data_IF_441159421676
#
_entry.id   IF_441159421676
#
_cell.length_a   1.000
_cell.length_b   1.000
_cell.length_c   1.000
_cell.angle_alpha   90.00
_cell.angle_beta   90.00
_cell.angle_gamma   90.00
#
_symmetry.space_group_name_H-M   'P 1'
#
loop_
_entity.id
_entity.type
_entity.pdbx_description
1 polymer ?
#
# COMPACT_ATOMS: atom_id res chain seq x y z
N UNK A 1 -3.01 -35.98 -64.25
CA UNK A 1 -4.58 -35.37 -64.34
C UNK A 1 -5.49 -35.48 -63.86
N UNK A 2 -5.49 -34.94 -62.25
CA UNK A 2 -6.34 -33.71 -62.28
C UNK A 2 -7.87 -33.33 -62.32
N UNK A 3 -8.17 -32.82 -61.27
CA UNK A 3 -8.20 -32.30 -60.07
C UNK A 3 -9.52 -32.36 -59.39
N UNK A 4 -9.27 -32.68 -58.01
CA UNK A 4 -10.65 -32.63 -57.07
C UNK A 4 -11.57 -31.06 -57.06
N UNK A 5 -12.64 -31.67 -57.14
CA UNK A 5 -13.91 -30.18 -56.72
C UNK A 5 -14.42 -30.12 -55.58
N UNK A 6 -14.03 -29.64 -54.83
CA UNK A 6 -14.30 -29.53 -53.57
C UNK A 6 -15.69 -28.59 -53.14
N UNK A 7 -16.64 -29.18 -52.57
CA UNK A 7 -18.18 -28.62 -52.41
C UNK A 7 -17.77 -27.75 -51.53
N UNK A 8 -17.90 -26.03 -51.82
CA UNK A 8 -18.80 -25.20 -51.62
C UNK A 8 -18.88 -25.34 -49.46
N UNK A 9 -18.03 -24.34 -49.15
CA UNK A 9 -17.71 -23.93 -47.74
C UNK A 9 -17.09 -22.34 -47.56
N UNK A 10 -17.98 -21.66 -47.31
CA UNK A 10 -17.40 -19.86 -47.48
C UNK A 10 -18.45 -19.01 -48.51
N UNK A 11 -19.40 -19.21 -48.32
CA UNK A 11 -19.63 -18.06 -49.54
C UNK A 11 -20.69 -16.86 -48.69
N UNK A 12 -20.33 -16.34 -47.36
CA UNK A 12 -20.68 -14.95 -46.52
C UNK A 12 -19.61 -13.95 -46.50
N UNK A 13 -18.58 -14.35 -46.62
CA UNK A 13 -17.44 -13.57 -46.56
C UNK A 13 -16.85 -12.68 -47.32
N UNK A 14 -17.70 -12.00 -48.32
CA UNK A 14 -17.36 -10.79 -48.85
C UNK A 14 -18.18 -9.46 -48.27
N UNK A 15 -17.52 -9.53 -46.88
CA UNK A 15 -17.72 -8.13 -46.80
C UNK A 15 -17.65 -6.92 -47.03
N UNK A 16 -18.61 -5.61 -47.18
CA UNK A 16 -18.19 -4.18 -48.19
C UNK A 16 -16.73 -4.15 -47.14
N UNK A 17 -15.87 -4.56 -46.27
CA UNK A 17 -14.43 -4.31 -46.17
C UNK A 17 -13.91 -5.47 -46.17
N UNK A 18 -13.52 -6.16 -47.15
CA UNK A 18 -12.49 -7.44 -47.26
C UNK A 18 -11.20 -6.95 -47.21
N UNK A 19 -10.33 -7.45 -46.41
CA UNK A 19 -8.94 -7.65 -45.90
C UNK A 19 -8.12 -6.74 -46.76
N UNK A 20 -8.63 -7.26 -47.94
CA UNK A 20 -7.26 -6.09 -49.13
C UNK A 20 -7.86 -4.89 -49.46
N UNK A 21 -9.12 -4.50 -49.15
CA UNK A 21 -9.74 -2.96 -49.07
C UNK A 21 -9.00 -2.36 -47.88
N UNK A 22 -9.34 -3.58 -46.64
CA UNK A 22 -9.04 -2.70 -45.16
C UNK A 22 -7.79 -2.73 -45.50
N UNK A 23 -6.82 -2.94 -45.83
CA UNK A 23 -5.28 -3.02 -45.84
C UNK A 23 -4.83 -1.38 -47.24
N UNK A 24 -5.59 -1.26 -47.97
CA UNK A 24 -5.68 0.09 -49.13
C UNK A 24 -5.94 1.07 -48.08
N UNK A 25 -7.31 1.24 -47.30
CA UNK A 25 -7.95 1.95 -46.55
C UNK A 25 -6.83 2.34 -45.35
N UNK A 26 -5.85 1.39 -44.71
CA UNK A 26 -4.81 1.72 -44.09
C UNK A 26 -4.14 2.57 -44.56
N UNK A 27 -3.21 2.20 -45.59
CA UNK A 27 -2.45 3.30 -46.46
C UNK A 27 -3.45 4.25 -46.72
N UNK A 28 -4.47 3.99 -47.50
CA UNK A 28 -5.03 5.47 -47.41
C UNK A 28 -5.38 6.48 -46.64
N UNK A 29 -5.13 6.47 -45.33
CA UNK A 29 -5.19 6.96 -44.09
C UNK A 29 -4.17 7.62 -43.38
N UNK A 30 -3.00 6.82 -44.01
CA UNK A 30 -1.60 7.48 -43.69
C UNK A 30 -0.78 8.59 -44.61
N UNK A 31 -1.63 8.36 -46.40
CA UNK A 31 -1.32 9.30 -47.23
C UNK A 31 -2.26 10.48 -47.35
N UNK A 32 -2.98 10.31 -46.27
CA UNK A 32 -4.72 11.19 -46.35
C UNK A 32 -4.36 11.79 -44.93
N UNK A 33 -3.88 12.22 -44.19
CA UNK A 33 -3.95 12.46 -42.57
C UNK A 33 -5.28 13.88 -42.88
N UNK A 34 -5.79 13.64 -41.81
CA UNK A 34 -6.95 14.21 -41.40
C UNK A 34 -6.58 16.05 -41.43
N UNK A 35 -6.95 16.74 -42.61
CA UNK A 35 -6.72 18.03 -42.99
C UNK A 35 -7.58 18.74 -42.32
N UNK A 36 -8.36 18.80 -41.29
CA UNK A 36 -9.21 20.12 -41.12
C UNK A 36 -10.18 20.55 -41.58
N UNK A 37 -10.29 21.75 -41.75
CA UNK A 37 -11.02 22.76 -42.80
C UNK A 37 -10.53 23.27 -44.00
N UNK A 38 -9.41 22.09 -44.54
CA UNK A 38 -8.70 23.10 -45.62
C UNK A 38 -9.12 21.55 -47.08
N UNK A 39 -9.82 21.89 -48.09
CA UNK A 39 -9.61 21.09 -49.57
C UNK A 39 -8.44 21.33 -50.01
N UNK A 40 -8.18 19.26 -50.42
CA UNK A 40 -7.12 19.82 -50.98
C UNK A 40 -7.24 19.20 -52.61
N UNK A 41 -6.64 20.35 -53.22
CA UNK A 41 -7.19 20.53 -54.36
C UNK A 41 -6.12 19.75 -55.81
N UNK A 42 -6.63 18.95 -56.64
CA UNK A 42 -5.74 18.32 -57.47
C UNK A 42 -5.90 18.87 -59.31
N UNK A 43 -4.83 19.50 -59.55
CA UNK A 43 -4.89 20.37 -60.43
C UNK A 43 -5.02 19.41 -61.64
N UNK A 44 -5.42 18.20 -62.24
CA UNK A 44 -5.15 17.45 -63.05
C UNK A 44 -6.49 17.20 -63.93
N UNK A 45 -7.77 17.91 -63.61
CA UNK A 45 -9.15 17.37 -64.19
C UNK A 45 -10.18 18.19 -63.17
N UNK A 46 -9.71 19.49 -63.20
CA UNK A 46 -10.41 20.74 -62.65
C UNK A 46 -12.04 20.10 -61.86
N UNK A 47 -11.56 19.09 -61.01
CA UNK A 47 -12.67 18.19 -60.13
C UNK A 47 -12.09 18.85 -58.43
N UNK A 48 -12.72 19.05 -57.37
CA UNK A 48 -12.48 18.90 -56.20
C UNK A 48 -12.73 17.97 -55.79
N UNK A 49 -11.93 17.29 -55.27
CA UNK A 49 -12.59 16.18 -54.34
C UNK A 49 -11.94 16.12 -52.77
N UNK A 50 -12.65 16.03 -52.11
CA UNK A 50 -12.40 15.84 -50.32
C UNK A 50 -11.62 14.63 -50.55
N UNK A 51 -11.15 14.62 -48.61
CA UNK A 51 -10.51 13.59 -48.17
C UNK A 51 -11.02 12.04 -48.35
N UNK A 52 -12.40 11.83 -47.90
CA UNK A 52 -12.76 10.19 -48.07
C UNK A 52 -12.92 10.47 -49.91
N UNK A 53 -13.27 10.87 -50.35
CA UNK A 53 -13.43 10.97 -51.99
C UNK A 53 -11.51 10.23 -52.55
N UNK A 54 -10.86 11.00 -52.40
CA UNK A 54 -9.39 10.69 -52.45
C UNK A 54 -9.14 8.67 -51.87
N UNK A 55 -9.44 9.04 -50.72
CA UNK A 55 -9.21 7.69 -49.86
C UNK A 55 -10.20 6.70 -50.74
N UNK A 56 -11.72 6.58 -51.19
CA UNK A 56 -12.36 5.88 -52.15
C UNK A 56 -11.83 5.75 -53.75
N UNK A 57 -10.75 6.51 -54.19
CA UNK A 57 -10.29 6.58 -55.46
C UNK A 57 -8.87 5.75 -55.29
N UNK A 58 -8.27 5.83 -53.86
CA UNK A 58 -6.70 4.93 -54.10
C UNK A 58 -7.57 3.72 -53.36
N UNK A 59 -8.80 3.26 -52.44
CA UNK A 59 -9.06 1.62 -52.66
C UNK A 59 -9.06 1.52 -54.68
N UNK A 60 -10.01 1.76 -54.83
CA UNK A 60 -10.33 1.68 -56.27
C UNK A 60 -9.15 1.04 -56.95
N UNK A 61 -8.19 2.30 -57.16
CA UNK A 61 -6.84 1.89 -57.90
C UNK A 61 -6.27 1.00 -57.17
N UNK A 62 -5.88 0.69 -56.26
CA UNK A 62 -5.35 -1.02 -55.82
C UNK A 62 -6.02 -1.84 -55.81
N UNK A 63 -7.18 -2.12 -55.63
CA UNK A 63 -7.76 -3.38 -55.36
C UNK A 63 -8.99 -3.45 -56.66
N UNK A 64 -8.95 -1.99 -57.36
CA UNK A 64 -10.08 -3.03 -58.23
C UNK A 64 -11.73 -2.45 -58.00
N UNK A 65 -12.10 -2.70 -56.75
CA UNK A 65 -13.24 -2.68 -56.07
C UNK A 65 -13.60 -1.01 -55.46
N UNK A 66 -14.94 -0.69 -55.98
CA UNK A 66 -15.61 0.42 -56.17
C UNK A 66 -16.06 0.56 -54.74
N UNK A 67 -15.47 1.45 -53.30
CA UNK A 67 -16.05 2.17 -51.99
C UNK A 67 -16.57 3.64 -52.55
N UNK A 68 -17.51 3.62 -51.99
CA UNK A 68 -17.98 4.91 -52.17
C UNK A 68 -17.79 6.07 -50.95
N UNK A 69 -17.64 7.39 -51.29
CA UNK A 69 -17.59 8.05 -50.44
C UNK A 69 -18.19 8.10 -48.80
N UNK A 70 -19.61 8.14 -49.23
CA UNK A 70 -20.06 7.23 -47.71
C UNK A 70 -20.26 6.18 -46.94
N UNK A 71 -19.19 5.01 -47.83
CA UNK A 71 -19.19 3.66 -47.33
C UNK A 71 -17.66 4.37 -46.44
N UNK A 72 -16.97 4.97 -47.11
CA UNK A 72 -15.23 5.70 -46.58
C UNK A 72 -15.23 6.22 -44.82
N UNK A 73 -16.76 7.48 -45.27
CA UNK A 73 -16.96 8.08 -43.84
C UNK A 73 -17.71 7.07 -42.79
N UNK A 74 -18.38 6.28 -43.11
CA UNK A 74 -19.07 5.43 -42.00
C UNK A 74 -17.97 4.70 -41.57
N UNK A 75 -17.38 4.22 -41.93
CA UNK A 75 -15.77 3.04 -41.30
C UNK A 75 -15.10 4.16 -40.46
N UNK A 76 -14.55 5.44 -41.17
CA UNK A 76 -14.36 5.92 -40.12
C UNK A 76 -14.46 6.14 -39.06
N UNK A 77 -16.16 6.57 -39.24
CA UNK A 77 -16.83 7.16 -37.82
C UNK A 77 -16.91 5.67 -37.05
N UNK A 78 -16.90 4.42 -37.49
CA UNK A 78 -16.98 3.42 -36.94
C UNK A 78 -16.06 2.97 -35.86
N UNK A 79 -15.02 3.74 -36.34
CA UNK A 79 -13.33 3.02 -36.35
C UNK A 79 -13.18 4.20 -34.61
N UNK A 80 -13.44 5.16 -35.10
CA UNK A 80 -13.88 7.14 -34.03
C UNK A 80 -14.43 6.40 -33.01
N UNK A 81 -15.93 5.54 -32.71
CA UNK A 81 -16.89 5.37 -31.72
C UNK A 81 -15.78 4.35 -31.60
N UNK A 82 -15.34 2.91 -31.79
CA UNK A 82 -14.79 2.39 -31.46
C UNK A 82 -13.55 2.10 -30.44
N UNK A 83 -12.71 2.91 -30.76
CA UNK A 83 -11.73 3.77 -29.87
C UNK A 83 -11.95 4.50 -28.75
N UNK A 84 -12.88 5.54 -29.09
CA UNK A 84 -14.08 6.06 -27.89
C UNK A 84 -14.58 4.90 -26.67
N UNK A 85 -15.21 3.85 -27.10
CA UNK A 85 -15.58 3.21 -26.46
C UNK A 85 -14.18 2.26 -25.60
N UNK A 86 -13.31 2.12 -26.20
CA UNK A 86 -11.98 1.42 -25.50
C UNK A 86 -11.40 1.75 -24.72
N UNK A 87 -11.48 3.55 -24.56
CA UNK A 87 -10.92 4.70 -23.73
C UNK A 87 -11.43 4.70 -22.92
N UNK A 88 -13.10 4.72 -22.70
CA UNK A 88 -14.00 4.63 -21.69
C UNK A 88 -13.88 3.97 -21.10
N UNK A 89 -14.09 2.40 -21.66
CA UNK A 89 -14.06 0.93 -20.61
C UNK A 89 -13.04 1.30 -20.10
N UNK A 90 -11.37 1.34 -20.70
CA UNK A 90 -10.03 1.68 -19.87
C UNK A 90 -10.17 2.68 -18.47
N UNK A 91 -10.78 3.69 -18.67
CA UNK A 91 -11.21 4.66 -17.66
C UNK A 91 -12.19 4.24 -16.50
N UNK A 92 -13.49 3.59 -17.07
CA UNK A 92 -13.87 2.71 -16.11
C UNK A 92 -13.83 1.81 -15.27
N UNK A 93 -12.29 0.67 -15.91
CA UNK A 93 -12.06 -0.21 -14.81
C UNK A 93 -11.04 0.53 -13.56
N UNK A 94 -10.70 1.42 -14.46
CA UNK A 94 -9.21 2.33 -13.40
C UNK A 94 -9.96 2.85 -12.22
N UNK A 95 -11.67 3.68 -12.76
CA UNK A 95 -12.08 3.96 -11.75
C UNK A 95 -13.32 3.07 -10.43
N UNK A 96 -13.08 2.01 -11.08
CA UNK A 96 -13.27 0.81 -10.66
C UNK A 96 -12.76 0.13 -9.69
N UNK A 97 -11.48 -0.01 -9.61
CA UNK A 97 -10.27 -0.40 -9.08
C UNK A 97 -10.17 0.68 -7.91
N UNK A 98 -9.86 2.00 -8.41
CA UNK A 98 -9.85 2.70 -7.36
C UNK A 98 -11.10 3.46 -6.88
N UNK A 99 -12.23 2.70 -6.48
CA UNK A 99 -13.53 2.51 -6.00
C UNK A 99 -12.91 1.67 -4.83
N UNK A 100 -12.89 0.09 -5.51
CA UNK A 100 -12.35 -0.88 -4.68
C UNK A 100 -11.07 -0.19 -3.78
N UNK A 101 -10.19 0.11 -4.28
CA UNK A 101 -9.02 0.43 -3.44
C UNK A 101 -9.82 1.59 -2.06
N UNK A 102 -10.49 2.72 -2.90
CA UNK A 102 -11.30 3.50 -2.12
C UNK A 102 -12.08 3.08 -0.75
N UNK A 103 -12.20 1.96 -0.84
CA UNK A 103 -13.70 1.74 -0.03
C UNK A 103 -13.20 -0.21 0.92
N UNK A 104 -11.48 -0.12 0.52
CA UNK A 104 -10.64 -1.01 0.96
C UNK A 104 -9.68 0.00 2.23
N UNK A 105 -9.56 1.20 1.59
CA UNK A 105 -9.30 2.10 2.35
C UNK A 105 -10.05 2.35 3.75
N UNK A 106 -10.91 2.41 3.63
CA UNK A 106 -11.87 3.09 4.51
C UNK A 106 -12.48 1.47 5.83
N UNK A 107 -11.87 0.22 5.11
CA UNK A 107 -12.29 -0.57 5.98
C UNK A 107 -10.92 -0.73 7.50
N UNK A 108 -11.61 -1.01 8.76
CA UNK A 108 -10.63 -0.90 9.70
C UNK A 108 -10.24 -2.42 9.75
N UNK A 109 -9.19 -1.91 10.51
CA UNK A 109 -8.12 -3.55 10.98
C UNK A 109 -9.13 -4.34 11.92
N UNK A 110 -10.24 -3.15 12.55
CA UNK A 110 -11.12 -4.13 13.24
C UNK A 110 -12.27 -4.84 12.70
N UNK A 111 -12.45 -4.42 11.34
CA UNK A 111 -13.48 -4.73 10.76
C UNK A 111 -13.02 -6.03 9.84
N UNK A 112 -11.55 -5.46 9.59
CA UNK A 112 -10.82 -6.72 9.13
C UNK A 112 -10.84 -8.30 10.62
N UNK A 113 -10.15 -7.84 11.49
CA UNK A 113 -9.73 -8.74 12.60
C UNK A 113 -11.58 -9.45 12.59
N UNK A 114 -12.76 -8.80 12.80
CA UNK A 114 -13.92 -9.40 12.89
C UNK A 114 -15.10 -10.00 12.03
N UNK A 115 -14.20 -9.49 10.75
CA UNK A 115 -15.14 -10.46 9.69
C UNK A 115 -14.90 -12.11 9.58
N UNK A 116 -14.76 -12.63 10.42
CA UNK A 116 -14.44 -14.54 10.60
C UNK A 116 -15.46 -14.82 11.78
N UNK A 117 -16.67 -15.03 11.51
CA UNK A 117 -17.23 -16.25 12.34
C UNK A 117 -19.01 -16.93 11.55
N UNK A 118 -18.89 -17.77 10.11
CA UNK A 118 -19.66 -17.80 9.53
C UNK A 118 -19.59 -18.75 8.53
N UNK A 119 -18.48 -19.70 8.54
CA UNK A 119 -18.80 -20.87 7.57
C UNK A 119 -18.15 -22.25 8.52
N UNK A 120 -18.57 -22.47 9.31
CA UNK A 120 -17.76 -23.74 10.05
C UNK A 120 -18.91 -24.38 10.72
N UNK A 121 -20.43 -24.52 9.94
CA UNK A 121 -21.59 -24.92 10.35
C UNK A 121 -22.59 -25.51 9.67
N UNK A 122 -22.07 -26.40 8.18
CA UNK A 122 -23.06 -26.77 7.36
C UNK A 122 -22.35 -27.91 6.53
N UNK A 123 -21.13 -28.85 7.02
CA UNK A 123 -20.86 -30.11 6.22
C UNK A 123 -21.07 -31.26 7.18
N UNK A 124 -22.03 -31.80 7.90
CA UNK A 124 -22.47 -32.82 8.84
C UNK A 124 -24.38 -32.33 8.90
N UNK A 125 -24.86 -33.15 7.89
CA UNK A 125 -25.99 -33.69 8.02
C UNK A 125 -26.68 -34.13 6.43
N UNK A 126 -26.06 -35.12 5.49
CA UNK A 126 -27.22 -34.69 4.33
C UNK A 126 -27.19 -36.54 4.31
N UNK A 127 -28.06 -37.04 5.01
CA UNK A 127 -28.28 -38.90 4.59
C UNK A 127 -29.98 -38.48 4.75
N UNK A 128 -30.94 -38.53 3.62
CA UNK A 128 -32.02 -39.22 2.86
C UNK A 128 -33.16 -38.57 2.11
N UNK A 129 -33.15 -38.98 1.10
CA UNK A 129 -33.87 -38.18 -0.51
C UNK A 129 -35.36 -38.12 -0.25
N UNK A 130 -35.86 -38.10 -1.30
CA UNK A 130 -36.29 -36.96 -2.57
C UNK A 130 -37.25 -36.13 -2.50
N UNK A 131 -37.25 -34.86 -2.82
CA UNK A 131 -38.45 -34.39 -4.04
C UNK A 131 -38.32 -33.50 -4.73
N UNK A 132 -37.93 -32.75 -5.94
CA UNK A 132 -38.49 -32.03 -6.99
C UNK A 132 -39.56 -30.48 -6.57
N UNK A 133 -38.99 -29.50 -7.14
CA UNK A 133 -38.77 -28.64 -8.35
C UNK A 133 -38.46 -27.47 -8.74
N UNK A 134 -37.90 -27.35 -9.77
CA UNK A 134 -37.83 -26.10 -10.48
C UNK A 134 -36.94 -25.21 -10.28
N UNK A 135 -35.81 -24.73 -10.51
CA UNK A 135 -35.09 -23.27 -10.90
C UNK A 135 -35.55 -22.18 -10.90
N UNK A 136 -34.89 -21.52 -10.29
CA UNK A 136 -33.88 -19.91 -10.19
C UNK A 136 -32.81 -19.36 -9.32
N UNK A 137 -31.83 -19.53 -9.41
CA UNK A 137 -30.59 -19.09 -8.83
C UNK A 137 -30.40 -17.75 -8.88
N UNK A 138 -30.66 -16.75 -7.83
CA UNK A 138 -30.85 -15.60 -7.46
C UNK A 138 -30.66 -15.21 -6.11
N UNK A 139 -29.62 -14.83 -5.54
CA UNK A 139 -29.77 -13.43 -4.14
C UNK A 139 -28.78 -13.85 -3.23
N UNK A 140 -27.42 -13.13 -3.27
CA UNK A 140 -26.68 -13.31 -2.60
C UNK A 140 -26.27 -11.84 -2.31
N UNK A 141 -27.16 -10.84 -2.61
CA UNK A 141 -26.82 -9.17 -2.78
C UNK A 141 -27.92 -8.36 -2.10
N UNK A 142 -28.38 -9.02 -1.06
CA UNK A 142 -29.48 -8.50 -0.60
C UNK A 142 -29.52 -7.91 1.17
N UNK A 143 -28.39 -7.67 1.76
CA UNK A 143 -28.05 -7.24 3.01
C UNK A 143 -27.55 -5.82 3.16
N UNK A 144 -26.99 -5.52 1.92
CA UNK A 144 -26.24 -4.22 1.90
C UNK A 144 -27.09 -2.72 1.31
N UNK A 145 -28.52 -2.73 1.54
CA UNK A 145 -28.88 -1.52 1.29
C UNK A 145 -29.36 -0.84 3.02
N UNK A 146 -28.93 -0.38 3.31
CA UNK A 146 -29.22 0.43 4.96
C UNK A 146 -30.10 1.87 4.69
N UNK A 147 -30.95 1.97 4.63
CA UNK A 147 -31.83 2.80 4.44
C UNK A 147 -31.64 4.66 4.50
N UNK A 148 -31.82 5.44 4.09
CA UNK A 148 -31.67 6.97 4.04
C UNK A 148 -32.97 7.25 4.43
N UNK A 149 -32.55 7.84 6.41
CA UNK A 149 -33.83 8.35 6.43
C UNK A 149 -33.21 9.84 7.06
N UNK A 150 -34.45 10.36 6.00
CA UNK A 150 -34.42 11.74 5.46
C UNK A 150 -35.59 13.08 6.48
N UNK A 151 -35.14 13.55 7.82
CA UNK A 151 -35.90 14.62 8.01
C UNK A 151 -34.98 16.39 8.11
N UNK A 152 -36.01 16.83 8.05
CA UNK A 152 -35.30 18.44 7.62
C UNK A 152 -34.50 18.71 9.31
N UNK A 153 -33.67 20.06 8.87
CA UNK A 153 -33.75 20.91 9.54
C UNK A 153 -32.39 21.92 8.99
N UNK A 154 -32.30 23.21 8.05
CA UNK A 154 -31.56 24.18 7.83
C UNK A 154 -30.86 24.75 8.71
N UNK A 155 -30.13 25.58 8.89
CA UNK A 155 -29.46 26.81 8.29
C UNK A 155 -28.02 26.84 7.20
N UNK A 156 -28.07 27.52 6.39
CA UNK A 156 -27.72 28.20 5.28
C UNK A 156 -26.24 28.62 5.78
N UNK A 157 -24.85 28.68 5.21
CA UNK A 157 -23.81 28.84 4.62
C UNK A 157 -23.37 28.72 3.19
N UNK A 158 -22.93 30.14 2.42
CA UNK A 158 -22.21 30.00 1.15
C UNK A 158 -21.22 29.71 0.98
N UNK A 159 -21.13 28.91 -0.24
CA UNK A 159 -19.93 28.27 -0.87
C UNK A 159 -18.76 29.65 -0.82
N UNK A 160 -17.72 29.39 -0.41
CA UNK A 160 -16.24 30.41 -0.80
C UNK A 160 -15.61 29.22 -1.57
N UNK A 161 -15.47 30.05 -3.06
CA UNK A 161 -14.92 29.72 -4.02
C UNK A 161 -13.04 29.94 -3.66
N UNK A 162 -11.89 28.95 -3.40
CA UNK A 162 -10.81 29.75 -3.28
C UNK A 162 -10.27 28.78 -4.60
N UNK A 163 -9.56 29.87 -5.63
CA UNK A 163 -8.55 29.44 -6.70
C UNK A 163 -7.40 28.89 -6.45
N UNK A 164 -6.49 28.06 -7.06
CA UNK A 164 -5.53 27.76 -6.78
C UNK A 164 -4.41 28.69 -6.75
N UNK A 165 -2.90 28.14 -6.42
CA UNK A 165 -1.36 29.04 -7.16
C UNK A 165 -0.44 29.02 -5.67
N UNK A 166 0.71 29.25 -5.79
CA UNK A 166 1.66 28.61 -6.40
C UNK A 166 2.63 27.83 -5.54
N UNK A 167 3.27 26.56 -6.44
CA UNK A 167 4.63 25.97 -6.39
C UNK A 167 5.72 26.79 -6.56
N UNK A 168 6.78 27.27 -5.48
CA UNK A 168 8.19 27.93 -6.01
C UNK A 168 9.04 26.63 -6.10
N UNK A 169 9.58 26.75 -7.21
CA UNK A 169 11.28 26.04 -6.56
C UNK A 169 12.34 26.49 -6.97
N UNK A 170 13.14 26.39 -6.24
CA UNK A 170 14.37 27.25 -5.37
C UNK A 170 15.64 26.29 -6.13
N UNK A 171 16.37 26.95 -6.99
CA UNK A 171 17.41 26.20 -7.59
C UNK A 171 18.67 26.53 -6.74
N UNK A 172 19.27 25.29 -6.99
CA UNK A 172 20.57 25.28 -6.12
C UNK A 172 22.20 26.23 -6.68
N UNK A 173 22.63 26.62 -5.97
CA UNK A 173 23.14 27.51 -6.08
C UNK A 173 25.06 27.32 -5.46
N UNK A 174 25.78 27.08 -6.87
CA UNK A 174 27.09 26.54 -6.56
C UNK A 174 27.75 27.69 -5.88
N UNK A 175 28.70 27.95 -4.88
CA UNK A 175 29.95 28.72 -5.20
C UNK A 175 30.99 28.02 -4.69
N UNK A 176 31.94 29.13 -5.34
CA UNK A 176 33.19 28.48 -5.72
C UNK A 176 34.18 28.59 -4.96
N UNK A 177 35.62 27.49 -5.07
CA UNK A 177 36.69 27.42 -4.14
C UNK A 177 37.86 28.64 -3.93
N UNK A 178 38.25 29.62 -3.27
CA UNK A 178 39.14 30.01 -3.63
C UNK A 178 40.08 30.49 -2.08
N UNK A 179 40.97 29.82 -1.89
CA UNK A 179 42.40 30.19 -1.45
C UNK A 179 42.71 30.60 -0.16
N UNK A 180 43.48 30.10 0.47
CA UNK A 180 44.22 30.20 2.06
C UNK A 180 44.33 31.62 2.77
N UNK A 181 44.41 31.65 4.10
CA UNK A 181 45.39 32.59 4.72
C UNK A 181 45.57 31.74 6.37
N UNK A 182 46.55 32.26 7.21
CA UNK A 182 46.44 31.11 8.39
C UNK A 182 46.78 31.96 9.76
N UNK A 183 46.55 30.91 10.81
CA UNK A 183 47.00 31.44 12.43
C UNK A 183 45.58 32.78 13.12
N UNK A 184 45.59 32.01 14.63
CA UNK A 184 44.76 32.73 15.04
C UNK A 184 44.46 31.46 15.93
N UNK A 185 45.17 31.37 16.60
CA UNK A 185 44.49 30.73 18.38
C UNK A 185 43.73 30.87 19.15
N UNK A 186 42.14 30.60 19.43
CA UNK A 186 41.51 30.85 20.53
C UNK A 186 40.78 29.54 20.92
N UNK A 187 40.94 29.14 22.33
CA UNK A 187 40.58 28.19 22.97
C UNK A 187 38.88 28.35 23.17
N UNK A 188 38.09 27.78 22.88
CA UNK A 188 36.87 26.89 23.31
C UNK A 188 36.69 25.62 23.45
N UNK A 189 36.37 25.28 24.76
CA UNK A 189 36.64 23.99 24.84
C UNK A 189 35.59 22.85 23.79
N UNK A 190 35.97 21.84 23.70
CA UNK A 190 34.82 20.92 22.86
C UNK A 190 34.16 20.69 24.38
N UNK A 191 32.63 21.23 23.78
CA UNK A 191 31.44 20.46 24.63
C UNK A 191 31.51 19.12 24.27
N UNK A 192 31.89 18.33 24.80
CA UNK A 192 32.14 16.80 24.40
C UNK A 192 30.05 16.43 24.58
N UNK A 193 29.30 17.22 23.53
CA UNK A 193 28.25 15.89 23.65
C UNK A 193 28.67 15.31 22.41
N UNK A 194 28.93 14.11 22.67
CA UNK A 194 29.43 13.05 22.12
C UNK A 194 28.42 12.56 20.94
N UNK A 195 29.09 12.70 19.60
CA UNK A 195 28.47 12.66 17.71
C UNK A 195 27.61 10.86 18.18
N UNK A 196 28.25 10.28 18.99
CA UNK A 196 27.74 9.08 18.66
C UNK A 196 25.93 8.38 19.08
N UNK A 197 25.12 9.18 19.68
CA UNK A 197 24.13 8.92 19.89
C UNK A 197 23.06 9.50 18.86
N UNK A 198 23.92 9.23 17.28
CA UNK A 198 23.01 9.74 16.51
C UNK A 198 22.44 8.79 15.59
N UNK A 199 22.49 6.98 15.52
CA UNK A 199 21.21 6.42 14.78
C UNK A 199 20.93 5.72 15.33
N UNK A 200 20.50 5.72 17.00
CA UNK A 200 20.15 4.65 17.63
C UNK A 200 18.60 4.98 18.69
N UNK A 201 17.59 4.06 18.73
CA UNK A 201 16.43 4.22 19.65
C UNK A 201 17.25 4.45 21.12
N UNK A 202 16.94 5.82 21.19
CA UNK A 202 17.26 5.64 22.54
C UNK A 202 17.86 7.04 23.30
N UNK A 203 17.46 7.06 24.35
CA UNK A 203 18.39 8.59 25.08
C UNK A 203 19.71 8.17 25.59
N UNK A 204 19.86 9.17 26.80
CA UNK A 204 21.62 8.74 27.12
C UNK A 204 21.37 8.07 27.94
N UNK A 205 20.23 7.57 28.42
CA UNK A 205 20.16 6.71 29.74
C UNK A 205 19.41 5.27 29.53
N UNK A 206 18.81 5.24 28.26
CA UNK A 206 18.18 3.78 27.92
C UNK A 206 18.09 3.91 26.24
N UNK A 207 18.33 2.73 25.64
CA UNK A 207 18.36 2.35 24.35
C UNK A 207 17.36 1.03 24.09
N UNK A 208 16.68 1.08 22.92
CA UNK A 208 16.41 -0.26 22.41
C UNK A 208 17.86 -1.18 21.47
N UNK A 209 17.93 -2.28 21.93
CA UNK A 209 18.96 -3.00 21.51
C UNK A 209 18.66 -3.85 20.66
N UNK A 210 17.43 -4.92 20.47
CA UNK A 210 16.97 -5.06 19.60
C UNK A 210 15.40 -5.57 19.40
N UNK A 211 14.80 -5.67 18.18
CA UNK A 211 13.05 -5.71 18.55
C UNK A 211 12.86 -6.26 17.25
N UNK A 212 11.76 -8.05 17.45
CA UNK A 212 11.44 -8.42 16.82
C UNK A 212 9.93 -9.14 16.35
N UNK A 213 9.13 -9.17 15.96
CA UNK A 213 8.31 -9.99 15.73
C UNK A 213 8.25 -11.02 14.86
N UNK A 214 7.69 -11.95 15.02
CA UNK A 214 7.84 -13.69 14.50
C UNK A 214 6.66 -14.41 14.64
N UNK A 215 6.75 -15.10 13.48
CA UNK A 215 5.94 -16.51 13.56
C UNK A 215 6.97 -17.86 13.75
N UNK A 216 6.55 -18.35 14.61
CA UNK A 216 7.87 -19.88 14.60
C UNK A 216 6.89 -20.96 14.54
N UNK A 217 7.11 -22.27 14.09
CA UNK A 217 5.99 -23.21 13.94
C UNK A 217 7.26 -24.50 14.16
N UNK A 218 7.03 -25.62 14.66
CA UNK A 218 7.50 -26.75 14.89
C UNK A 218 7.50 -28.05 13.92
N UNK A 219 8.18 -28.07 12.74
CA UNK A 219 7.65 -29.31 12.24
C UNK A 219 8.22 -30.78 12.42
N UNK A 220 7.11 -31.41 12.77
CA UNK A 220 7.30 -32.79 13.94
C UNK A 220 8.08 -34.11 13.29
N UNK A 221 8.53 -33.51 11.86
CA UNK A 221 9.55 -34.48 10.98
C UNK A 221 11.31 -34.04 11.44
N UNK A 222 11.27 -32.35 12.05
CA UNK A 222 12.68 -31.88 12.13
C UNK A 222 12.37 -31.49 13.42
N UNK A 223 13.18 -31.73 14.45
CA UNK A 223 13.12 -30.96 15.74
C UNK A 223 13.88 -29.69 15.89
N UNK A 224 13.98 -29.05 14.20
CA UNK A 224 14.36 -27.24 14.03
C UNK A 224 13.10 -26.67 14.34
N UNK A 225 13.14 -25.85 15.29
CA UNK A 225 12.06 -24.47 14.76
C UNK A 225 12.42 -23.54 13.81
N UNK A 226 11.62 -23.36 13.07
CA UNK A 226 11.31 -22.92 11.69
C UNK A 226 10.51 -20.84 12.64
N UNK A 227 11.59 -19.98 12.30
CA UNK A 227 10.87 -18.92 12.51
C UNK A 227 11.04 -17.85 11.35
N UNK A 228 9.79 -17.08 11.22
CA UNK A 228 9.80 -16.30 10.10
C UNK A 228 9.77 -14.65 10.75
N UNK A 229 10.69 -13.92 10.36
CA UNK A 229 10.67 -12.83 11.02
C UNK A 229 9.34 -12.06 10.00
N UNK A 230 8.52 -10.78 10.67
CA UNK A 230 7.76 -9.81 10.08
C UNK A 230 8.47 -8.80 10.17
N UNK A 231 9.26 -8.22 11.53
CA UNK A 231 10.04 -7.23 11.31
C UNK A 231 11.27 -6.96 12.69
N UNK A 232 12.43 -6.91 11.85
CA UNK A 232 13.48 -7.09 12.52
C UNK A 232 14.08 -5.26 12.84
N UNK A 233 14.50 -4.98 13.80
CA UNK A 233 15.46 -3.98 14.27
C UNK A 233 16.76 -5.25 15.02
N UNK A 234 17.53 -5.31 14.28
CA UNK A 234 18.67 -5.57 14.89
C UNK A 234 19.74 -4.66 15.72
N UNK A 235 20.79 -5.33 16.09
CA UNK A 235 21.99 -4.13 16.81
C UNK A 235 22.38 -3.09 16.04
N UNK A 236 21.81 -1.69 16.22
CA UNK A 236 22.41 -0.93 15.19
C UNK A 236 24.22 -0.61 15.28
N UNK A 237 24.53 -0.46 14.10
CA UNK A 237 25.82 -0.02 13.83
C UNK A 237 26.32 0.79 14.89
N UNK A 238 27.65 1.33 15.18
CA UNK A 238 27.86 1.79 16.00
C UNK A 238 28.33 3.57 15.28
N UNK A 239 28.09 3.18 13.86
CA UNK A 239 28.17 4.27 13.01
C UNK A 239 27.42 4.35 11.82
N UNK A 240 26.59 5.21 12.71
CA UNK A 240 25.55 5.74 11.28
C UNK A 240 25.42 7.15 11.25
N UNK A 241 24.51 7.65 10.16
CA UNK A 241 24.14 9.41 10.18
C UNK A 241 23.15 9.85 10.46
N UNK A 242 23.08 10.85 11.34
CA UNK A 242 22.15 11.24 12.32
C UNK A 242 20.32 10.87 11.95
N UNK A 243 19.81 10.13 12.81
CA UNK A 243 18.63 10.30 12.29
C UNK A 243 17.48 11.23 11.70
N UNK A 244 16.67 11.29 11.16
CA UNK A 244 15.95 12.53 9.84
C UNK A 244 14.94 12.88 11.33
N UNK A 245 14.64 13.75 11.33
CA UNK A 245 13.69 14.82 12.36
C UNK A 245 12.66 14.88 11.55
N UNK A 246 11.15 13.93 11.82
CA UNK A 246 9.86 14.75 11.63
C UNK A 246 9.00 14.87 12.69
N UNK A 247 8.37 16.25 12.18
CA UNK A 247 7.36 16.77 12.87
C UNK A 247 6.24 15.66 13.74
N UNK A 248 6.50 15.58 14.82
CA UNK A 248 5.72 14.87 15.72
C UNK A 248 4.06 15.37 15.28
N UNK A 249 3.48 16.22 14.89
CA UNK A 249 2.06 17.16 14.31
C UNK A 249 1.43 15.81 13.21
N UNK A 250 2.94 15.50 12.21
CA UNK A 250 2.01 14.86 10.69
C UNK A 250 1.85 13.69 10.98
N UNK A 251 1.78 13.09 12.41
CA UNK A 251 1.68 11.47 12.93
C UNK A 251 0.76 11.83 14.20
N UNK A 252 -0.04 12.83 13.94
CA UNK A 252 -1.16 12.60 15.27
C UNK A 252 -2.49 11.89 15.03
N UNK A 253 -2.60 11.93 14.05
CA UNK A 253 -3.89 11.46 13.31
C UNK A 253 -3.86 9.75 13.55
N UNK A 254 -2.76 9.24 13.89
CA UNK A 254 -2.48 7.75 13.92
C UNK A 254 -2.61 7.41 15.13
N UNK A 255 -2.26 7.98 16.03
CA UNK A 255 -2.47 7.82 17.13
C UNK A 255 -3.45 8.02 17.97
N UNK A 256 -3.43 7.82 19.42
CA UNK A 256 -4.95 7.86 19.89
C UNK A 256 -4.66 9.55 20.47
N UNK A 257 -5.67 10.06 20.76
CA UNK A 257 -5.88 11.45 21.21
C UNK A 257 -5.97 11.49 22.71
N UNK A 258 -6.93 10.35 23.47
CA UNK A 258 -7.22 10.21 24.13
C UNK A 258 -6.72 9.46 25.30
N UNK A 259 -7.03 9.68 26.47
CA UNK A 259 -6.57 8.58 27.57
C UNK A 259 -4.79 8.33 27.63
N UNK A 260 -3.92 9.83 27.79
CA UNK A 260 -2.41 9.40 27.73
C UNK A 260 -1.93 9.05 26.10
N UNK A 261 -2.47 10.01 25.33
CA UNK A 261 -2.16 9.72 23.41
C UNK A 261 -0.40 10.02 23.72
N UNK A 262 -0.16 10.00 22.57
CA UNK A 262 0.86 10.20 21.65
C UNK A 262 1.20 11.76 21.66
N UNK A 263 0.62 12.82 21.39
CA UNK A 263 0.13 14.31 22.19
C UNK A 263 0.58 14.32 23.51
N UNK A 264 0.08 14.01 24.28
CA UNK A 264 -0.16 14.45 25.81
C UNK A 264 1.12 13.91 26.50
N UNK A 265 1.41 12.20 25.85
CA UNK A 265 3.07 11.88 26.32
C UNK A 265 4.43 12.77 25.73
N UNK A 266 4.03 13.49 24.62
CA UNK A 266 5.02 13.96 23.96
C UNK A 266 5.38 15.51 24.57
N UNK A 267 4.05 16.28 25.09
CA UNK A 267 4.10 17.39 25.65
C UNK A 267 4.28 17.01 27.43
N UNK A 268 4.51 16.08 28.04
CA UNK A 268 4.99 15.41 29.21
C UNK A 268 6.50 15.16 29.24
N UNK A 269 6.64 14.50 28.24
CA UNK A 269 8.10 13.73 28.26
C UNK A 269 9.25 14.21 27.93
N UNK A 270 10.14 14.13 28.34
CA UNK A 270 11.22 14.68 27.17
C UNK A 270 11.41 14.66 25.69
N UNK A 271 11.73 15.19 24.89
CA UNK A 271 11.56 14.88 23.44
C UNK A 271 12.43 14.35 22.80
N UNK A 272 13.67 14.35 23.39
CA UNK A 272 14.69 13.07 23.19
C UNK A 272 14.20 11.30 23.26
N UNK A 273 13.03 10.86 23.58
CA UNK A 273 12.79 9.97 24.09
C UNK A 273 11.81 9.85 23.01
N UNK A 274 11.23 10.17 21.81
CA UNK A 274 10.22 9.96 20.69
C UNK A 274 10.89 9.76 19.44
N UNK A 275 10.53 8.37 19.17
CA UNK A 275 11.13 7.97 17.73
C UNK A 275 9.63 7.22 17.27
N UNK A 276 9.93 7.40 15.59
CA UNK A 276 8.93 7.00 15.09
C UNK A 276 10.02 5.73 14.06
N UNK A 277 9.49 4.53 13.70
CA UNK A 277 9.80 3.90 13.02
C UNK A 277 8.55 2.97 12.19
N UNK A 278 9.15 3.03 10.82
CA UNK A 278 8.45 2.85 9.81
C UNK A 278 9.12 1.57 9.14
N UNK A 279 8.13 0.32 9.14
CA UNK A 279 8.47 -0.86 9.18
C UNK A 279 8.58 -1.36 7.56
N UNK A 280 8.74 -2.05 6.96
CA UNK A 280 8.50 -2.80 5.89
C UNK A 280 8.37 -4.23 6.38
N UNK A 281 7.26 -5.25 6.51
CA UNK A 281 6.78 -5.92 6.93
C UNK A 281 7.12 -6.84 6.24
N UNK A 282 7.59 -8.44 6.66
CA UNK A 282 7.67 -9.40 5.17
C UNK A 282 6.52 -10.25 5.09
N UNK A 283 5.75 -9.99 4.74
CA UNK A 283 4.43 -10.93 4.74
C UNK A 283 4.62 -12.28 3.97
N UNK A 284 5.95 -12.55 3.34
CA UNK A 284 6.27 -13.64 2.25
C UNK A 284 6.65 -15.14 3.18
N UNK A 285 5.44 -15.44 3.78
CA UNK A 285 5.90 -16.61 4.43
C UNK A 285 4.79 -17.92 3.48
N UNK A 286 5.52 -19.17 2.59
CA UNK A 286 4.28 -20.04 2.51
C UNK A 286 4.37 -21.25 3.47
N UNK A 287 2.88 -20.61 3.83
CA UNK A 287 2.27 -21.58 5.08
C UNK A 287 1.87 -22.58 4.28
N UNK A 288 2.98 -23.92 4.09
CA UNK A 288 2.02 -24.97 3.58
C UNK A 288 1.12 -25.30 4.23
N UNK A 289 -0.23 -25.47 3.65
CA UNK A 289 -1.56 -25.63 3.89
C UNK A 289 -2.19 -26.42 4.92
N UNK A 290 -2.47 -25.96 5.55
CA UNK A 290 -3.03 -26.98 7.53
C UNK A 290 -2.93 -28.13 7.10
N UNK A 291 -2.38 -28.59 7.84
CA UNK A 291 -2.37 -30.51 7.83
C UNK A 291 -3.79 -30.39 8.83
N UNK A 292 -4.96 -30.62 8.33
CA UNK A 292 -6.00 -31.00 8.42
C UNK A 292 -5.73 -32.05 9.54
N UNK A 293 -5.68 -31.80 10.56
CA UNK A 293 -5.54 -33.25 12.22
C UNK A 293 -4.22 -33.18 12.42
N UNK A 294 -3.62 -31.97 13.24
CA UNK A 294 -2.52 -32.43 14.18
C UNK A 294 -2.22 -30.94 14.79
N UNK A 295 -2.00 -31.07 16.26
CA UNK A 295 -1.64 -30.38 17.70
C UNK A 295 -0.11 -29.40 17.37
N UNK A 296 -0.11 -29.02 15.94
CA UNK A 296 1.13 -27.69 15.97
C UNK A 296 0.58 -26.70 15.43
N UNK A 297 0.30 -26.12 15.32
CA UNK A 297 -0.16 -24.49 15.59
C UNK A 297 0.99 -23.25 15.83
N UNK A 298 1.18 -22.40 14.49
CA UNK A 298 2.06 -21.27 14.71
C UNK A 298 2.48 -20.35 15.63
N UNK A 299 3.16 -20.23 16.45
CA UNK A 299 3.16 -19.24 17.57
C UNK A 299 3.57 -17.90 17.41
N UNK A 300 2.55 -17.05 17.56
CA UNK A 300 3.12 -15.65 17.26
C UNK A 300 3.56 -14.56 18.08
N UNK A 301 4.55 -14.49 18.22
CA UNK A 301 5.28 -13.41 19.27
C UNK A 301 6.14 -12.23 18.69
N UNK A 302 6.71 -11.54 20.16
CA UNK A 302 7.03 -10.37 20.07
C UNK A 302 8.46 -10.45 20.73
N UNK A 303 9.57 -10.08 20.96
CA UNK A 303 10.79 -10.43 21.25
C UNK A 303 11.64 -8.99 21.46
N UNK A 304 11.81 -8.15 22.59
CA UNK A 304 12.61 -7.24 22.91
C UNK A 304 14.08 -6.67 23.67
N UNK A 305 14.50 -6.55 23.54
CA UNK A 305 16.06 -6.58 24.40
C UNK A 305 16.14 -4.77 24.56
N UNK A 306 16.26 -4.43 25.96
CA UNK A 306 16.93 -2.83 25.92
C UNK A 306 18.05 -2.76 26.96
N UNK A 307 18.69 -1.87 26.99
CA UNK A 307 19.92 -1.59 27.91
C UNK A 307 19.76 -0.39 28.31
N UNK A 308 20.35 -0.32 29.46
CA UNK A 308 20.67 0.83 30.25
C UNK A 308 21.57 1.21 31.53
N UNK A 309 22.50 1.97 31.69
CA UNK A 309 23.16 2.09 33.23
C UNK A 309 23.02 2.09 34.61
N UNK A 310 21.68 1.98 34.94
CA UNK A 310 20.46 1.71 35.97
C UNK A 310 19.32 0.74 35.92
N UNK A 311 19.87 0.17 37.02
CA UNK A 311 18.80 -1.24 37.38
C UNK A 311 17.46 -0.24 37.56
N UNK A 312 16.00 -0.94 36.36
CA UNK A 312 14.91 -0.74 36.88
C UNK A 312 14.28 -1.54 37.01
N UNK A 313 12.28 -1.53 37.34
CA UNK A 313 11.32 -2.41 36.98
C UNK A 313 10.92 -1.71 35.36
N UNK A 314 11.75 -2.73 34.42
CA UNK A 314 10.98 -1.95 32.89
C UNK A 314 9.42 -2.68 32.55
N UNK A 315 8.44 -1.43 32.53
CA UNK A 315 7.09 -1.52 32.43
C UNK A 315 6.97 -1.14 31.09
N UNK A 316 6.57 -2.04 29.66
CA UNK A 316 6.46 -2.08 28.57
C UNK A 316 4.86 -1.87 28.31
N UNK A 317 4.47 -0.64 28.16
CA UNK A 317 2.84 -0.48 27.32
C UNK A 317 2.98 -0.82 25.54
N UNK A 318 2.20 -1.71 25.22
CA UNK A 318 1.91 -1.50 23.27
C UNK A 318 0.79 -1.77 23.31
N UNK A 319 0.10 -0.09 22.56
CA UNK A 319 -1.35 -0.10 21.95
C UNK A 319 -1.48 0.10 20.69
N UNK A 320 -2.53 -1.19 20.41
CA UNK A 320 -2.32 -1.31 18.80
C UNK A 320 -3.62 -0.28 18.69
N UNK A 321 -3.52 0.77 17.45
CA UNK A 321 -4.24 1.56 16.91
C UNK A 321 -5.05 1.10 15.21
N UNK A 322 -6.28 1.28 15.00
CA UNK A 322 -6.63 1.76 13.78
C UNK A 322 -7.30 2.87 13.80
N UNK A 323 -7.02 3.61 12.69
CA UNK A 323 -7.82 5.38 12.45
C UNK A 323 -7.53 6.09 14.08
N UNK A 324 -6.64 5.57 14.37
CA UNK A 324 -6.05 6.86 15.47
C UNK A 324 -6.56 6.20 16.19
N UNK A 325 -7.35 5.26 16.88
CA UNK A 325 -8.22 4.76 17.35
C UNK A 325 -7.69 3.60 18.64
N UNK A 326 -7.11 3.36 19.80
CA UNK A 326 -6.65 2.09 20.27
C UNK A 326 -8.00 1.27 20.39
N UNK A 327 -6.97 -0.07 20.08
CA UNK A 327 -8.25 -1.09 19.50
C UNK A 327 -7.23 -1.99 20.89
N UNK A 328 -6.27 -2.03 21.06
CA UNK A 328 -6.27 -3.32 22.07
C UNK A 328 -4.74 -2.41 22.68
N UNK A 329 -4.65 -2.50 24.42
CA UNK A 329 -3.08 -2.73 25.05
C UNK A 329 -2.86 -3.68 25.66
N UNK A 330 -1.69 -3.72 25.60
CA UNK A 330 -0.87 -5.01 26.44
C UNK A 330 0.13 -4.38 26.96
N UNK A 331 0.03 -4.25 28.30
CA UNK A 331 1.03 -4.09 29.57
C UNK A 331 2.11 -5.62 29.99
N UNK A 332 3.39 -5.19 30.01
CA UNK A 332 4.36 -5.99 29.75
C UNK A 332 5.24 -5.54 31.16
N UNK A 333 5.49 -6.26 32.26
CA UNK A 333 6.73 -6.08 32.70
C UNK A 333 8.07 -6.95 31.97
N UNK A 334 9.20 -6.29 31.97
CA UNK A 334 10.09 -7.30 31.59
C UNK A 334 10.92 -8.35 32.38
N UNK A 335 11.36 -9.03 31.89
CA UNK A 335 12.45 -10.16 33.33
C UNK A 335 12.90 -9.35 34.14
N UNK A 336 13.66 -9.46 35.17
CA UNK A 336 14.83 -8.65 36.33
C UNK A 336 15.79 -8.21 35.39
N UNK A 337 16.45 -7.07 35.49
CA UNK A 337 17.45 -6.35 34.99
C UNK A 337 18.79 -7.59 35.53
N UNK A 338 19.72 -8.06 33.76
CA UNK A 338 21.02 -8.57 34.36
C UNK A 338 21.98 -7.68 34.04
N UNK A 339 22.96 -7.40 34.52
CA UNK A 339 24.08 -6.95 34.42
C UNK A 339 25.13 -7.93 33.25
N UNK A 340 24.84 -6.92 32.03
CA UNK A 340 25.54 -7.64 31.05
C UNK A 340 26.60 -6.77 30.61
N UNK A 341 28.27 -6.95 29.96
CA UNK A 341 29.09 -6.04 29.38
C UNK A 341 28.91 -3.93 30.05
N UNK A 342 28.84 -4.07 30.90
CA UNK A 342 28.98 -2.50 32.04
C UNK A 342 27.45 -2.03 31.93
N UNK A 343 26.96 -2.29 31.29
CA UNK A 343 24.62 -2.32 31.52
C UNK A 343 24.17 -3.63 31.83
N UNK A 344 23.35 -2.69 32.38
CA UNK A 344 21.77 -3.45 32.48
C UNK A 344 21.26 -3.17 31.36
N UNK A 345 20.82 -5.18 31.15
CA UNK A 345 19.70 -5.55 30.31
C UNK A 345 18.47 -5.86 30.79
N UNK A 346 17.80 -5.55 29.76
CA UNK A 346 16.37 -5.92 30.06
C UNK A 346 15.51 -6.66 28.80
N UNK A 347 14.80 -7.74 29.01
CA UNK A 347 14.20 -8.72 27.94
C UNK A 347 12.63 -8.60 27.86
N UNK A 348 11.93 -8.66 27.19
CA UNK A 348 10.94 -9.21 27.10
C UNK A 348 10.34 -10.22 26.04
N UNK A 349 11.09 -11.79 26.49
CA UNK A 349 10.77 -12.83 25.45
C UNK A 349 9.91 -13.47 24.89
N UNK A 350 9.35 -13.57 23.82
CA UNK A 350 8.32 -14.71 23.06
C UNK A 350 7.26 -14.12 23.84
N UNK A 351 7.31 -12.42 24.09
CA UNK A 351 5.21 -12.04 24.27
C UNK A 351 4.72 -12.77 23.11
N UNK A 352 3.64 -12.91 23.53
CA UNK A 352 2.48 -13.70 22.42
C UNK A 352 1.89 -12.67 21.93
N UNK A 353 1.52 -12.42 20.52
CA UNK A 353 0.50 -11.56 19.86
C UNK A 353 -0.58 -12.37 20.46
N UNK A 354 -1.49 -11.19 20.49
CA UNK A 354 -2.95 -11.35 21.08
C UNK A 354 -4.15 -11.68 20.04
N UNK A 355 -4.89 -12.40 19.93
CA UNK A 355 -5.54 -12.71 19.28
C UNK A 355 -5.93 -11.75 18.09
N UNK A 356 -6.33 -10.53 18.22
CA UNK A 356 -6.45 -9.72 17.68
C UNK A 356 -5.68 -9.43 16.39
N UNK A 357 -4.28 -8.94 16.50
CA UNK A 357 -3.41 -9.17 16.30
C UNK A 357 -3.05 -10.05 14.65
N UNK A 358 -2.87 -11.56 15.77
CA UNK A 358 -2.59 -12.55 15.23
C UNK A 358 -3.71 -12.96 13.66
N UNK A 359 -5.05 -12.15 13.86
CA UNK A 359 -6.12 -12.57 12.97
C UNK A 359 -6.13 -11.63 11.99
N UNK A 360 -5.05 -10.08 12.06
CA UNK A 360 -5.46 -9.32 11.52
C UNK A 360 -4.12 -9.65 10.39
N UNK A 361 -2.65 -10.51 10.86
CA UNK A 361 -1.65 -10.93 10.19
C UNK A 361 -2.41 -11.53 9.17
N UNK A 362 -3.32 -12.40 9.97
CA UNK A 362 -3.72 -13.63 8.60
C UNK A 362 -4.63 -13.24 7.76
N UNK A 363 -5.46 -12.45 7.97
CA UNK A 363 -6.32 -11.54 7.00
C UNK A 363 -5.86 -10.95 5.82
N UNK A 364 -4.56 -9.79 7.00
CA UNK A 364 -4.05 -9.47 5.53
C UNK A 364 -3.07 -10.15 4.79
N UNK A 365 -2.90 -11.23 5.01
CA UNK A 365 -2.04 -11.72 3.53
C UNK A 365 -3.12 -12.75 3.33
N UNK A 366 -3.94 -12.82 3.57
CA UNK A 366 -5.52 -13.31 2.42
C UNK A 366 -5.09 -11.99 0.91
N UNK A 367 -4.85 -10.70 1.08
CA UNK A 367 -5.61 -9.74 0.17
C UNK A 367 -4.52 -10.01 -0.59
N UNK A 368 -5.20 -10.56 -2.42
CA UNK A 368 -4.19 -10.34 -3.47
C UNK A 368 -3.21 -9.63 -3.95
N UNK A 369 -3.34 -8.37 -3.60
CA UNK A 369 -2.76 -7.19 -4.22
C UNK A 369 -1.57 -6.64 -2.34
N UNK A 370 -0.64 -6.14 -3.19
CA UNK A 370 0.22 -5.41 -2.67
C UNK A 370 -0.37 -4.13 -1.75
N UNK A 371 -0.65 -3.19 -3.03
CA UNK A 371 -1.64 -2.19 -2.65
C UNK A 371 -2.27 -2.12 -1.80
N UNK A 372 -3.21 -2.84 -1.53
CA UNK A 372 -4.55 -3.47 -0.62
C UNK A 372 -4.09 -3.49 0.57
N UNK A 373 -2.66 -4.40 0.96
CA UNK A 373 -2.59 -4.53 1.85
C UNK A 373 -1.70 -3.29 2.89
N UNK A 374 -1.17 -2.52 1.93
CA UNK A 374 -0.61 -0.85 1.99
C UNK A 374 -1.57 -0.22 2.50
N UNK A 375 -2.82 0.03 1.73
CA UNK A 375 -4.08 0.46 2.05
C UNK A 375 -4.70 0.40 3.66
N UNK A 376 -4.69 -0.86 3.92
CA UNK A 376 -4.84 -1.34 5.01
C UNK A 376 -4.28 -0.97 6.25
N UNK A 377 -3.20 -1.01 5.84
CA UNK A 377 -1.87 -0.80 6.57
C UNK A 377 -1.52 0.78 6.88
N UNK A 378 -1.84 1.50 6.01
CA UNK A 378 -2.00 2.93 6.28
C UNK A 378 -2.70 3.90 7.36
N UNK A 379 -3.73 3.17 7.81
CA UNK A 379 -4.09 3.21 8.84
C UNK A 379 -4.05 2.29 10.34
N UNK A 380 -3.04 1.30 10.62
CA UNK A 380 -3.23 0.72 11.47
C UNK A 380 -1.56 1.40 11.83
N UNK A 381 -1.58 1.51 13.03
CA UNK A 381 -0.18 1.48 13.67
C UNK A 381 0.09 1.19 15.36
N UNK A 382 0.98 1.30 16.18
CA UNK A 382 1.28 0.59 17.41
C UNK A 382 2.74 1.56 18.12
N UNK A 383 1.53 1.82 19.06
CA UNK A 383 2.29 3.29 19.89
C UNK A 383 2.98 2.12 21.35
N UNK A 384 4.26 1.77 21.36
CA UNK A 384 5.34 1.39 22.46
C UNK A 384 5.40 2.88 23.19
N UNK A 385 5.20 2.23 24.64
CA UNK A 385 5.62 3.28 25.72
C UNK A 385 6.34 3.17 27.22
N UNK A 386 7.34 3.33 27.33
CA UNK A 386 8.47 2.31 28.01
C UNK A 386 8.73 2.91 29.45
N UNK A 387 8.09 2.52 30.43
CA UNK A 387 8.57 3.42 31.69
C UNK A 387 9.12 2.65 32.75
N UNK A 388 9.76 3.19 33.65
CA UNK A 388 10.11 2.70 34.75
C UNK A 388 8.80 2.71 35.69
N UNK A 389 8.71 1.30 36.14
CA UNK A 389 7.08 1.11 36.74
C UNK A 389 7.43 1.76 38.12
N UNK A 390 8.73 1.56 38.89
CA UNK A 390 8.76 2.80 40.18
C UNK A 390 8.42 3.87 40.37
N UNK A 391 9.47 4.76 39.48
CA UNK A 391 9.41 6.36 39.10
C UNK A 391 8.17 6.80 38.12
N UNK A 392 7.52 5.92 37.76
CA UNK A 392 6.63 6.02 36.45
C UNK A 392 7.07 6.84 34.95
N UNK A 393 8.78 7.21 35.35
CA UNK A 393 9.67 8.21 34.68
C UNK A 393 9.37 7.54 33.10
N UNK A 394 9.06 8.12 31.69
CA UNK A 394 9.31 7.51 30.73
C UNK A 394 10.29 7.92 30.34
N UNK A 395 10.81 6.32 29.87
CA UNK A 395 12.08 6.12 29.59
C UNK A 395 12.04 6.07 28.15
N UNK A 396 11.17 5.48 26.84
CA UNK A 396 11.05 5.50 25.68
C UNK A 396 9.74 5.68 25.29
N UNK A 397 9.23 6.14 23.81
CA UNK A 397 8.35 6.28 23.19
C UNK A 397 8.54 5.95 21.79
N UNK A 398 8.08 5.19 21.11
CA UNK A 398 8.29 4.40 19.88
C UNK A 398 7.07 4.69 19.09
N UNK A 399 6.68 5.10 18.26
CA UNK A 399 5.55 5.33 17.28
C UNK A 399 5.97 4.02 16.12
N UNK A 400 5.09 2.79 15.57
CA UNK A 400 5.46 2.31 14.13
C UNK A 400 4.75 2.60 13.68
N UNK A 401 4.63 2.68 12.50
CA UNK A 401 4.16 2.64 11.39
C UNK A 401 4.52 1.32 10.12
N UNK A 402 3.51 0.83 9.28
CA UNK A 402 3.37 -0.43 8.29
C UNK A 402 3.30 -0.35 6.99
N UNK A 403 4.40 -0.76 6.16
CA UNK A 403 4.13 -1.61 4.66
C UNK A 403 4.44 -2.41 4.63
N UNK A 404 4.06 -2.95 3.42
CA UNK A 404 4.56 -4.76 2.98
C UNK A 404 5.41 -4.57 2.25
N UNK A 405 6.83 -5.32 2.63
CA UNK A 405 7.87 -5.39 2.02
C UNK A 405 7.81 -5.72 0.99
N UNK A 406 8.45 -5.70 -0.37
CA UNK A 406 8.78 -5.91 -1.90
C UNK A 406 9.23 -7.65 -1.52
N UNK A 407 8.29 -8.46 -2.08
CA UNK A 407 8.88 -10.45 -1.89
C UNK A 407 10.53 -10.24 -1.97
N UNK A 408 11.15 -9.53 -2.82
CA UNK A 408 12.63 -9.78 -2.29
C UNK A 408 13.40 -9.30 -1.79
N UNK A 409 13.04 -8.79 -0.61
CA UNK A 409 13.67 -7.87 0.11
C UNK A 409 13.46 -8.32 1.25
N UNK A 410 13.04 -8.43 2.41
CA UNK A 410 12.76 -9.42 3.55
C UNK A 410 12.41 -8.26 3.81
N UNK A 411 12.19 -8.11 5.76
CA UNK A 411 11.53 -7.47 6.05
C UNK A 411 13.12 -6.08 6.23
N UNK A 412 12.46 -5.15 6.23
CA UNK A 412 13.39 -3.60 6.28
C UNK A 412 12.56 -2.18 7.53
N UNK A 413 13.57 -1.77 7.90
CA UNK A 413 12.72 -0.65 8.40
C UNK A 413 13.75 0.87 8.06
N UNK A 414 13.10 1.70 8.89
CA UNK A 414 13.98 3.25 8.61
C UNK A 414 13.60 3.88 10.19
N UNK A 415 14.10 4.48 10.97
CA UNK A 415 14.13 4.97 11.95
C UNK A 415 14.13 7.04 11.75
N UNK A 416 13.16 7.21 12.71
CA UNK A 416 13.25 9.27 12.71
C UNK A 416 13.06 9.31 14.16
N UNK A 417 13.51 10.66 14.48
CA UNK A 417 13.37 11.07 15.76
C UNK A 417 12.35 12.07 15.91
N UNK A 418 10.89 11.62 16.51
CA UNK A 418 10.52 13.11 17.07
C UNK A 418 10.70 14.02 17.00
N UNK A 419 10.53 15.46 16.75
CA UNK A 419 10.83 16.62 16.64
C UNK A 419 9.66 17.73 16.98
N UNK A 420 9.54 18.94 17.43
CA UNK A 420 8.85 20.08 16.37
C UNK A 420 9.70 21.21 16.23
N UNK A 421 9.53 21.60 14.87
CA UNK A 421 10.22 22.77 13.83
C UNK A 421 9.57 23.25 14.47
#
# INVERSE_FOLDING_TARGET
MGEAGEKGLDNDAEGIWSPDIEQSFQEALAIYPPCGRRKIILSDEGKMYGRNELIARYIKLRTGKTRTRKQVSSHIQVLARRKTREIQAKLKDEMAKDQELQSMAAMSSAQLASATVFEEEQDLLELQYPSSTNTQSTDLFHFWVGDVDQDQTTPDIKPILQAPYPITSIAATLIASGYLTTTGRSSCLPSTTTSWQKSIIGTETFQLAEFTAFMEWQNERNMFKRQHHFVYIGPIPICGSPLEMVDVRQIYDKFPEEGGGLQDLYDQGPPQAFFLVKFWADLNVALHREESGGIGGAFYGVSSRYEGPRALTLSCTSKVCSFGKQVVEKLETAEPAHWENGRFVFHIKRSPLCEYLINFIRKLRTLPEKQMMDSVLENFSILQVLRDQETQELLLCIAFVFEVSAKERGTQHHIYRLGRD
#
